data_IF_427066611887
#
_entry.id   IF_427066611887
#
_cell.length_a   1.000
_cell.length_b   1.000
_cell.length_c   1.000
_cell.angle_alpha   90.00
_cell.angle_beta   90.00
_cell.angle_gamma   90.00
#
_symmetry.space_group_name_H-M   'P 1'
#
loop_
_entity.id
_entity.type
_entity.pdbx_description
1 polymer ?
#
# COMPACT_ATOMS: atom_id res chain seq x y z
N UNK A 1 24.46 17.49 96.33
CA UNK A 1 25.42 17.57 94.74
C UNK A 1 25.04 18.06 93.46
N UNK A 2 25.72 18.94 93.17
CA UNK A 2 25.43 19.52 92.35
C UNK A 2 26.06 19.30 90.98
N UNK A 3 25.51 19.34 89.88
CA UNK A 3 25.62 18.47 88.26
C UNK A 3 26.25 20.02 88.07
N UNK A 4 27.47 19.95 87.35
CA UNK A 4 27.86 21.15 86.20
C UNK A 4 27.60 21.57 85.36
N UNK A 5 26.97 22.45 84.59
CA UNK A 5 25.95 23.07 84.01
C UNK A 5 27.05 22.40 81.68
N UNK A 6 28.41 22.46 82.26
CA UNK A 6 29.14 22.52 81.45
C UNK A 6 29.64 21.05 80.54
N UNK A 7 29.01 19.88 80.97
CA UNK A 7 29.03 18.77 80.12
C UNK A 7 27.82 18.27 79.06
N UNK A 8 27.10 19.10 79.76
CA UNK A 8 25.64 19.06 78.49
C UNK A 8 25.84 19.98 77.34
N UNK A 9 25.98 20.88 77.75
CA UNK A 9 26.67 22.47 76.73
C UNK A 9 27.44 21.89 75.91
N UNK A 10 28.82 20.91 76.09
CA UNK A 10 29.79 20.43 75.45
C UNK A 10 29.19 19.48 74.16
N UNK A 11 28.26 18.44 74.82
CA UNK A 11 27.55 17.40 73.86
C UNK A 11 26.78 17.81 73.36
N UNK A 12 26.14 19.10 73.54
CA UNK A 12 24.52 19.84 72.91
C UNK A 12 25.71 20.32 71.36
N UNK A 13 26.63 21.14 71.88
CA UNK A 13 27.64 21.46 71.10
C UNK A 13 28.13 20.71 70.00
N UNK A 14 28.94 19.34 70.08
CA UNK A 14 28.84 18.35 69.30
C UNK A 14 27.93 17.28 68.36
N UNK A 15 26.55 17.34 69.37
CA UNK A 15 25.65 16.95 68.15
C UNK A 15 25.30 18.41 67.17
N UNK A 16 25.33 19.59 67.83
CA UNK A 16 24.99 20.26 66.21
C UNK A 16 26.32 20.72 65.54
N UNK A 17 27.25 20.58 65.69
CA UNK A 17 28.21 20.39 64.88
C UNK A 17 28.30 19.13 63.62
N UNK A 18 27.73 17.57 64.47
CA UNK A 18 27.86 16.65 64.03
C UNK A 18 25.91 16.83 62.94
N UNK A 19 25.02 17.42 63.72
CA UNK A 19 23.81 18.00 62.84
C UNK A 19 24.41 18.71 61.03
N UNK A 20 25.54 19.23 61.29
CA UNK A 20 25.49 20.36 60.42
C UNK A 20 26.65 20.25 59.37
N UNK A 21 27.10 18.38 59.52
CA UNK A 21 27.60 17.51 58.68
C UNK A 21 27.32 16.64 57.58
N UNK A 22 25.63 16.63 58.11
CA UNK A 22 24.92 15.50 57.24
C UNK A 22 24.35 16.18 56.61
N UNK A 23 23.58 17.64 56.57
CA UNK A 23 23.45 18.41 55.94
C UNK A 23 24.23 19.36 54.34
N UNK A 24 24.89 18.24 53.62
CA UNK A 24 24.90 18.96 51.87
C UNK A 24 24.32 18.41 51.52
N UNK A 25 23.23 18.90 51.19
CA UNK A 25 22.31 18.30 50.30
C UNK A 25 23.11 18.23 48.78
N UNK A 26 23.47 17.04 48.47
CA UNK A 26 23.33 16.82 47.06
C UNK A 26 22.82 17.25 46.42
N UNK A 27 22.49 18.12 45.81
CA UNK A 27 21.80 18.85 44.81
C UNK A 27 21.85 17.47 43.00
N UNK A 28 21.48 16.54 43.59
CA UNK A 28 21.79 15.56 42.34
C UNK A 28 20.85 16.16 41.05
N UNK A 29 21.20 17.06 40.13
CA UNK A 29 20.28 17.81 39.09
C UNK A 29 20.06 16.73 38.79
N UNK A 30 19.08 16.48 38.14
CA UNK A 30 18.49 15.14 36.83
C UNK A 30 19.37 15.24 36.16
N UNK A 31 20.31 14.13 35.88
CA UNK A 31 21.45 14.59 34.32
C UNK A 31 20.32 13.80 33.21
N UNK A 32 20.30 14.18 32.45
CA UNK A 32 19.21 13.89 31.18
C UNK A 32 20.46 13.27 30.96
N UNK A 33 20.61 11.78 30.43
CA UNK A 33 21.18 11.46 29.71
C UNK A 33 21.53 11.79 28.53
N UNK A 34 22.41 12.54 28.08
CA UNK A 34 22.34 12.88 26.47
C UNK A 34 22.85 11.47 25.63
N UNK A 35 21.41 11.39 24.89
CA UNK A 35 21.58 10.29 23.91
C UNK A 35 23.02 10.38 23.13
N UNK A 36 23.48 9.23 23.21
CA UNK A 36 24.79 9.37 22.46
C UNK A 36 24.74 9.69 20.83
N UNK A 37 25.99 10.50 20.96
CA UNK A 37 25.32 11.21 19.12
C UNK A 37 25.47 9.89 18.09
N UNK A 38 24.05 10.16 17.49
CA UNK A 38 23.59 9.05 16.43
C UNK A 38 24.76 8.21 15.97
N UNK A 39 24.60 6.60 16.93
CA UNK A 39 26.00 5.55 16.57
C UNK A 39 25.35 5.01 15.32
N UNK A 40 24.23 5.63 14.34
CA UNK A 40 24.40 4.90 12.96
C UNK A 40 25.20 4.56 12.04
N UNK A 41 26.17 3.86 12.51
CA UNK A 41 27.32 3.61 11.83
C UNK A 41 28.46 2.64 12.22
N UNK A 42 28.33 1.93 13.71
CA UNK A 42 28.89 1.43 14.39
C UNK A 42 28.22 -0.15 14.37
N UNK A 43 28.42 -1.06 14.07
CA UNK A 43 28.03 -2.43 13.94
C UNK A 43 28.00 -2.76 15.74
N UNK A 44 27.38 -2.16 16.71
CA UNK A 44 27.76 -3.03 17.74
C UNK A 44 26.40 -3.42 18.32
N UNK A 45 26.30 -4.72 18.69
CA UNK A 45 25.41 -5.37 18.95
C UNK A 45 24.57 -5.36 20.21
N UNK A 46 25.20 -4.30 21.32
CA UNK A 46 24.88 -3.98 22.23
C UNK A 46 24.26 -3.13 22.95
N UNK A 47 23.70 -1.76 21.66
CA UNK A 47 23.43 -0.61 21.64
C UNK A 47 21.82 -1.46 21.23
N UNK A 48 20.64 -0.65 22.31
CA UNK A 48 19.30 -1.17 21.81
C UNK A 48 18.93 0.14 20.96
N UNK A 49 18.07 -0.15 19.83
CA UNK A 49 17.84 0.44 19.00
C UNK A 49 16.52 1.84 19.01
N UNK A 50 17.16 2.87 20.35
CA UNK A 50 16.58 3.86 20.77
C UNK A 50 15.59 4.60 19.90
N UNK A 51 16.09 4.51 18.62
CA UNK A 51 15.31 5.59 17.81
C UNK A 51 14.93 4.91 16.51
N UNK A 52 14.26 3.21 16.63
CA UNK A 52 13.91 2.68 15.20
C UNK A 52 12.31 3.84 14.69
N UNK A 53 12.89 4.41 13.54
CA UNK A 53 11.93 4.91 12.80
C UNK A 53 10.82 4.10 12.40
N UNK A 54 9.35 4.71 13.02
CA UNK A 54 8.23 4.52 13.12
C UNK A 54 7.54 4.97 11.74
N UNK A 55 7.18 3.86 11.15
CA UNK A 55 6.26 4.24 9.95
C UNK A 55 4.76 4.78 10.02
N UNK A 56 4.28 5.61 9.53
CA UNK A 56 3.02 6.37 9.19
C UNK A 56 1.86 5.43 8.79
N UNK A 57 2.08 4.43 7.98
CA UNK A 57 1.57 3.80 7.33
C UNK A 57 2.19 2.09 7.24
N UNK A 58 1.15 1.21 7.13
CA UNK A 58 1.98 -0.35 6.81
C UNK A 58 2.60 -0.17 5.18
N UNK A 59 3.18 -0.68 5.10
CA UNK A 59 3.52 -0.73 3.73
C UNK A 59 2.47 -2.04 2.80
N UNK A 60 2.56 -1.24 1.71
CA UNK A 60 1.92 -2.06 0.38
C UNK A 60 2.05 -3.85 0.68
N UNK A 61 1.35 -4.37 0.10
CA UNK A 61 1.56 -5.89 0.00
C UNK A 61 2.43 -6.04 -1.25
N UNK A 62 3.21 -7.16 -0.92
CA UNK A 62 4.62 -7.37 -2.03
C UNK A 62 3.83 -7.51 -2.91
N UNK A 63 4.18 -7.29 -4.32
CA UNK A 63 3.63 -7.87 -5.28
C UNK A 63 4.95 -7.53 -6.91
N UNK A 64 4.07 -7.57 -8.02
CA UNK A 64 4.95 -7.57 -9.23
C UNK A 64 5.74 -8.59 -9.34
N UNK A 65 6.52 -8.80 -10.25
CA UNK A 65 7.35 -9.95 -10.48
C UNK A 65 7.97 -10.41 -10.12
N UNK A 66 7.85 -11.90 -9.95
CA UNK A 66 8.28 -12.76 -8.89
C UNK A 66 9.97 -12.68 -8.83
N UNK A 67 10.53 -12.32 -9.86
CA UNK A 67 12.04 -12.59 -9.40
C UNK A 67 12.36 -11.29 -8.79
N UNK A 68 11.90 -10.36 -8.77
CA UNK A 68 12.25 -8.99 -8.00
C UNK A 68 11.61 -8.98 -6.55
N UNK A 69 10.51 -9.87 -6.47
CA UNK A 69 10.06 -10.32 -4.61
C UNK A 69 10.93 -10.49 -3.85
N UNK A 70 12.41 -11.63 -4.71
CA UNK A 70 13.17 -12.10 -3.76
C UNK A 70 13.85 -11.25 -3.28
N UNK A 71 13.38 -9.74 -3.44
CA UNK A 71 14.46 -8.50 -2.88
C UNK A 71 14.03 -8.37 -1.39
N UNK A 72 12.55 -8.73 -1.10
CA UNK A 72 11.51 -8.37 -0.12
C UNK A 72 12.66 -9.17 1.15
N UNK A 73 12.70 -8.15 2.16
CA UNK A 73 13.38 -8.30 3.41
C UNK A 73 15.17 -8.22 3.12
N UNK A 74 15.47 -7.62 2.27
CA UNK A 74 17.06 -6.88 1.98
C UNK A 74 16.76 -6.00 1.93
N UNK A 75 18.03 -5.63 2.55
CA UNK A 75 18.43 -3.64 2.40
C UNK A 75 19.71 -3.40 1.91
N UNK A 76 19.59 -2.24 0.91
CA UNK A 76 20.60 -2.00 0.17
C UNK A 76 21.11 -0.52 1.44
N UNK A 77 22.36 -0.22 1.41
CA UNK A 77 22.86 0.94 1.59
C UNK A 77 23.49 1.79 0.48
N UNK A 78 23.70 3.37 0.53
CA UNK A 78 24.36 3.93 -0.13
C UNK A 78 24.70 4.97 0.68
N UNK A 79 26.04 5.83 0.37
CA UNK A 79 26.67 6.36 1.29
C UNK A 79 26.81 8.14 0.44
N UNK A 80 26.20 8.94 0.79
CA UNK A 80 26.64 10.45 -0.07
C UNK A 80 26.79 11.18 0.50
N UNK A 81 28.19 11.84 0.32
CA UNK A 81 28.17 13.32 1.37
C UNK A 81 28.13 13.11 2.84
N UNK A 82 26.94 13.30 3.77
CA UNK A 82 26.74 13.24 4.64
C UNK A 82 25.78 12.27 5.25
N UNK A 83 25.34 11.50 3.99
CA UNK A 83 23.90 10.89 4.13
C UNK A 83 24.07 9.78 4.03
N UNK A 84 23.52 8.56 4.96
CA UNK A 84 23.51 7.14 4.48
C UNK A 84 21.61 6.81 4.19
N UNK A 85 21.99 6.18 3.06
CA UNK A 85 20.36 5.68 2.45
C UNK A 85 19.91 5.05 2.24
N UNK A 86 18.90 4.21 2.92
CA UNK A 86 18.48 2.49 3.51
C UNK A 86 17.20 2.03 2.55
N UNK A 87 17.57 1.39 1.66
CA UNK A 87 16.53 0.90 0.63
C UNK A 87 16.17 -0.43 0.97
N UNK A 88 15.58 -0.67 2.02
CA UNK A 88 14.27 -1.87 1.95
C UNK A 88 12.91 -2.22 0.41
N UNK A 89 13.58 -3.24 -0.49
CA UNK A 89 12.09 -2.96 -1.57
C UNK A 89 11.20 -4.30 -0.95
N UNK A 90 10.01 -3.12 -0.84
CA UNK A 90 8.33 -3.54 -0.84
C UNK A 90 8.62 -3.07 0.81
N UNK A 91 9.22 -2.45 1.69
CA UNK A 91 8.90 -1.64 2.96
C UNK A 91 9.20 -0.14 2.67
N UNK A 92 10.71 0.17 2.82
CA UNK A 92 10.96 1.57 2.98
C UNK A 92 12.14 2.04 2.52
N UNK A 93 12.39 3.16 2.45
CA UNK A 93 13.43 4.15 2.12
C UNK A 93 13.50 5.14 3.48
N UNK A 94 14.95 4.97 4.09
CA UNK A 94 15.25 6.03 5.10
C UNK A 94 16.86 6.70 4.67
N UNK A 95 16.92 7.56 5.47
CA UNK A 95 17.67 8.83 5.17
C UNK A 95 18.53 8.65 7.06
N UNK A 96 19.79 8.99 7.03
CA UNK A 96 20.52 9.14 8.07
C UNK A 96 21.89 9.87 7.98
N UNK A 97 21.53 11.12 8.49
CA UNK A 97 22.69 11.62 8.53
C UNK A 97 24.10 11.46 9.24
N UNK A 98 24.63 11.45 8.79
CA UNK A 98 25.63 10.41 9.53
C UNK A 98 27.01 11.67 10.44
N UNK A 99 26.50 12.59 10.35
CA UNK A 99 27.24 13.35 11.24
C UNK A 99 27.10 13.19 13.04
N UNK A 100 28.06 13.77 13.56
CA UNK A 100 28.55 12.91 15.01
C UNK A 100 27.61 14.53 15.93
N UNK A 101 26.51 14.73 15.18
CA UNK A 101 25.79 15.42 15.96
C UNK A 101 24.78 14.95 16.57
N UNK A 102 24.28 15.46 18.28
CA UNK A 102 23.16 14.60 18.95
C UNK A 102 21.75 14.94 18.26
N UNK A 103 21.90 15.81 17.64
CA UNK A 103 20.13 16.12 16.51
C UNK A 103 20.33 15.54 14.48
N UNK A 104 21.39 14.72 14.79
CA UNK A 104 21.34 14.15 13.30
C UNK A 104 20.16 14.16 12.61
N UNK A 105 19.81 14.36 11.82
CA UNK A 105 18.38 14.30 11.05
C UNK A 105 18.41 12.35 10.36
N UNK A 106 17.50 12.02 11.00
CA UNK A 106 16.99 10.51 10.79
C UNK A 106 15.57 10.40 10.35
N UNK A 107 14.71 9.73 8.96
CA UNK A 107 14.09 9.80 8.76
C UNK A 107 13.27 8.83 7.73
N UNK A 108 12.63 8.81 7.55
CA UNK A 108 11.67 7.78 6.60
C UNK A 108 11.43 8.93 5.40
N UNK A 109 12.06 8.26 4.38
CA UNK A 109 11.68 8.97 2.56
C UNK A 109 10.72 8.86 1.92
N UNK A 110 9.93 6.87 2.31
CA UNK A 110 8.95 6.79 1.90
C UNK A 110 8.25 5.53 1.98
N UNK A 111 7.57 4.76 2.06
CA UNK A 111 7.21 3.77 2.39
C UNK A 111 6.19 3.07 1.24
N UNK A 112 6.83 1.72 0.47
CA UNK A 112 6.23 0.81 -0.71
C UNK A 112 4.98 1.07 -0.90
N UNK A 113 4.37 1.61 -1.74
CA UNK A 113 2.62 1.54 -2.04
C UNK A 113 2.43 0.80 -3.20
N UNK A 114 2.80 0.97 -4.41
CA UNK A 114 2.40 0.55 -6.12
C UNK A 114 3.83 0.88 -7.05
N UNK A 115 3.62 0.05 -7.95
CA UNK A 115 4.40 0.53 -9.24
C UNK A 115 3.38 1.90 -10.00
N UNK A 116 5.14 2.20 -10.52
CA UNK A 116 4.66 3.27 -11.68
C UNK A 116 4.99 2.00 -12.71
N UNK A 117 4.01 1.64 -13.66
CA UNK A 117 3.68 0.91 -14.83
C UNK A 117 3.35 2.24 -16.13
N UNK A 118 3.99 1.88 -17.47
CA UNK A 118 4.71 2.73 -19.25
C UNK A 118 4.59 1.53 -19.88
N UNK A 119 3.51 2.06 -20.47
CA UNK A 119 3.69 0.69 -21.83
C UNK A 119 3.21 -0.41 -21.53
N UNK A 120 2.53 -0.58 -20.60
CA UNK A 120 2.74 -2.26 -20.02
C UNK A 120 4.18 -2.94 -19.19
N UNK A 121 4.72 -1.89 -18.99
CA UNK A 121 6.08 -2.50 -18.81
C UNK A 121 5.82 -1.85 -16.87
N UNK A 122 6.66 -2.56 -15.84
CA UNK A 122 7.01 -1.80 -14.93
C UNK A 122 8.25 -1.28 -14.79
N UNK A 123 8.07 0.32 -14.51
CA UNK A 123 9.28 1.29 -14.46
C UNK A 123 9.71 1.51 -13.12
N UNK A 124 9.02 1.76 -12.45
CA UNK A 124 9.79 1.62 -10.98
C UNK A 124 9.09 1.95 -9.96
N UNK A 125 9.22 1.66 -8.71
CA UNK A 125 8.75 1.49 -7.21
C UNK A 125 8.07 2.96 -6.66
N UNK A 126 7.26 3.38 -6.25
CA UNK A 126 6.33 4.72 -6.13
C UNK A 126 6.22 4.02 -4.08
N UNK A 127 7.20 5.13 -3.52
CA UNK A 127 7.44 4.79 -2.23
C UNK A 127 6.72 6.46 -1.43
N UNK A 128 5.61 6.09 -1.45
CA UNK A 128 4.99 7.31 -0.41
C UNK A 128 4.67 7.32 1.04
N UNK A 129 4.18 8.31 1.60
CA UNK A 129 3.92 8.40 3.15
C UNK A 129 5.01 8.73 4.12
N UNK A 130 6.18 8.79 3.72
CA UNK A 130 7.24 9.37 4.25
C UNK A 130 7.08 10.13 5.34
N UNK A 131 8.20 10.62 5.89
CA UNK A 131 7.76 12.05 7.00
C UNK A 131 7.39 12.86 6.65
N UNK A 132 6.59 13.95 7.54
CA UNK A 132 6.03 15.20 6.96
C UNK A 132 7.07 16.23 6.93
N UNK A 133 6.86 16.62 5.55
CA UNK A 133 7.77 18.04 5.18
C UNK A 133 7.15 19.01 4.89
N UNK A 134 6.39 19.74 5.38
CA UNK A 134 5.65 21.23 5.16
C UNK A 134 4.49 20.55 5.16
N UNK A 135 3.39 20.93 3.99
CA UNK A 135 2.20 20.20 3.35
C UNK A 135 2.22 19.19 2.88
N UNK A 136 3.31 18.63 2.67
CA UNK A 136 2.89 17.17 2.23
C UNK A 136 4.05 16.38 2.98
N UNK A 137 3.42 14.36 2.36
CA UNK A 137 5.14 13.78 3.00
C UNK A 137 6.02 13.54 2.30
N UNK A 138 6.95 13.05 2.82
CA UNK A 138 8.28 12.74 1.98
C UNK A 138 7.82 11.54 0.85
N UNK A 139 8.24 11.75 -0.40
CA UNK A 139 7.73 10.45 -1.86
C UNK A 139 9.54 10.36 -1.81
N UNK A 140 9.67 9.02 -2.53
CA UNK A 140 11.00 8.60 -3.03
C UNK A 140 10.10 7.40 -4.37
N UNK A 141 10.57 7.94 -5.53
CA UNK A 141 10.73 7.30 -7.18
C UNK A 141 11.75 6.40 -7.05
N UNK A 142 11.82 4.93 -7.04
CA UNK A 142 12.74 4.28 -7.24
C UNK A 142 12.76 3.47 -8.27
N UNK A 143 13.56 3.73 -9.07
CA UNK A 143 13.91 3.92 -10.58
C UNK A 143 14.61 2.03 -10.83
N UNK A 144 14.05 1.27 -11.06
CA UNK A 144 14.90 -0.32 -11.51
C UNK A 144 15.62 0.27 -12.67
N UNK A 145 17.09 -0.51 -12.90
CA UNK A 145 18.20 -0.53 -13.70
C UNK A 145 18.74 -1.50 -13.67
N UNK A 146 19.05 -1.92 -15.13
CA UNK A 146 20.10 -3.46 -15.18
C UNK A 146 21.20 -2.67 -14.46
N UNK A 147 21.94 -3.55 -13.49
CA UNK A 147 23.36 -3.52 -13.09
C UNK A 147 23.88 -4.98 -12.83
N UNK A 148 24.91 -4.67 -12.62
CA UNK A 148 26.05 -6.09 -12.38
C UNK A 148 26.02 -6.53 -10.65
N UNK A 149 25.47 -5.71 -9.83
CA UNK A 149 25.02 -6.43 -8.39
C UNK A 149 24.05 -5.35 -8.19
N UNK A 150 23.20 -5.80 -7.03
CA UNK A 150 21.92 -5.19 -6.13
C UNK A 150 22.52 -3.82 -5.48
N UNK A 151 22.30 -2.59 -5.87
CA UNK A 151 22.62 -2.03 -5.04
C UNK A 151 21.82 -0.57 -5.35
N UNK A 152 21.81 0.56 -4.30
CA UNK A 152 21.81 1.49 -4.69
C UNK A 152 22.76 2.24 -5.52
N UNK A 153 22.54 3.04 -6.52
CA UNK A 153 23.30 3.23 -7.46
C UNK A 153 23.51 4.82 -6.95
N UNK A 154 22.15 5.82 -7.41
CA UNK A 154 22.34 7.29 -7.24
C UNK A 154 21.11 7.41 -6.56
N UNK A 155 20.66 8.86 -5.52
CA UNK A 155 19.96 9.40 -5.19
C UNK A 155 19.67 11.09 -5.45
N UNK A 156 18.75 11.44 -5.47
CA UNK A 156 18.43 13.16 -6.10
C UNK A 156 17.66 13.65 -5.33
N UNK A 157 17.47 14.68 -5.26
CA UNK A 157 16.09 15.30 -4.53
C UNK A 157 15.68 16.33 -5.86
N UNK A 158 14.94 15.97 -7.12
CA UNK A 158 14.78 17.03 -8.16
C UNK A 158 13.81 17.87 -7.89
N UNK A 159 12.80 18.17 -6.89
CA UNK A 159 11.98 18.53 -5.82
C UNK A 159 11.79 18.14 -4.28
N UNK A 160 11.58 19.51 -4.07
CA UNK A 160 11.61 19.27 -2.51
C UNK A 160 10.56 18.71 -1.98
N UNK A 161 11.38 17.39 -0.90
CA UNK A 161 10.46 16.45 -0.54
C UNK A 161 10.08 15.43 -1.51
N UNK A 162 10.60 15.50 -2.36
CA UNK A 162 10.43 14.01 -3.47
C UNK A 162 11.51 13.76 -4.06
N UNK A 163 11.76 12.70 -3.93
CA UNK A 163 13.33 12.01 -4.03
C UNK A 163 13.21 11.17 -5.52
N UNK A 164 14.52 10.95 -6.03
CA UNK A 164 14.71 9.87 -7.17
C UNK A 164 15.68 9.10 -6.97
N UNK A 165 15.49 7.85 -6.94
CA UNK A 165 16.75 7.00 -6.73
C UNK A 165 16.61 5.86 -7.33
N UNK A 166 18.09 5.74 -8.10
CA UNK A 166 18.21 4.72 -8.85
C UNK A 166 18.81 3.48 -7.98
N UNK A 167 18.46 2.38 -8.69
CA UNK A 167 18.64 1.32 -7.97
C UNK A 167 19.02 0.23 -9.20
N UNK A 168 19.99 -0.44 -9.26
CA UNK A 168 20.69 -1.40 -10.13
C UNK A 168 20.69 -2.62 -9.31
N UNK A 169 19.96 -3.60 -10.70
CA UNK A 169 19.88 -4.99 -9.86
C UNK A 169 20.23 -6.11 -11.38
N UNK A 170 20.93 -7.25 -11.56
CA UNK A 170 21.21 -7.93 -12.82
C UNK A 170 19.56 -8.45 -12.64
N UNK A 171 18.68 -8.57 -11.89
CA UNK A 171 17.17 -9.03 -12.08
C UNK A 171 16.06 -7.97 -13.35
N UNK A 172 16.89 -7.19 -13.50
CA UNK A 172 16.03 -6.59 -14.32
C UNK A 172 16.61 -6.20 -16.05
N UNK A 173 17.89 -7.16 -16.13
CA UNK A 173 18.82 -7.12 -17.27
C UNK A 173 18.24 -7.83 -18.54
N UNK A 174 17.20 -8.30 -18.59
CA UNK A 174 16.24 -9.32 -19.55
C UNK A 174 15.43 -8.32 -20.12
N UNK A 175 15.49 -8.42 -21.21
CA UNK A 175 14.24 -7.52 -21.78
C UNK A 175 12.94 -7.37 -21.95
N UNK A 176 11.97 -8.85 -21.14
CA UNK A 176 11.34 -9.06 -20.70
C UNK A 176 10.88 -9.38 -19.51
N UNK A 177 12.01 -8.98 -18.20
CA UNK A 177 11.83 -9.02 -17.36
C UNK A 177 10.80 -8.00 -16.62
N UNK A 178 10.92 -6.97 -17.06
CA UNK A 178 9.38 -5.69 -16.53
C UNK A 178 8.11 -5.95 -17.18
N UNK A 179 7.74 -7.20 -18.21
CA UNK A 179 6.65 -7.17 -18.46
C UNK A 179 5.51 -7.16 -17.56
N UNK A 180 4.52 -6.20 -17.75
CA UNK A 180 3.56 -6.84 -16.50
C UNK A 180 2.66 -7.95 -17.09
N UNK A 181 1.91 -8.45 -18.64
CA UNK A 181 1.15 -9.58 -18.75
C UNK A 181 1.73 -10.55 -18.19
N UNK A 182 2.76 -11.25 -18.18
CA UNK A 182 3.18 -12.87 -18.04
C UNK A 182 3.49 -12.25 -16.04
N UNK A 183 3.52 -11.36 -15.76
CA UNK A 183 3.39 -11.25 -14.28
C UNK A 183 2.13 -11.49 -13.64
N UNK A 184 0.58 -11.86 -14.54
CA UNK A 184 -0.37 -11.61 -13.83
C UNK A 184 -0.68 -12.88 -13.52
N UNK A 185 -2.07 -13.15 -12.97
CA UNK A 185 -2.59 -14.47 -12.81
C UNK A 185 -3.12 -14.92 -14.15
N UNK A 186 -3.75 -16.04 -14.07
CA UNK A 186 -4.33 -16.67 -15.79
C UNK A 186 -5.54 -15.90 -15.51
N UNK A 187 -6.32 -15.62 -14.58
CA UNK A 187 -7.43 -15.11 -14.52
C UNK A 187 -7.66 -13.67 -15.08
N UNK A 188 -6.93 -12.74 -14.63
CA UNK A 188 -6.14 -11.23 -15.35
C UNK A 188 -5.72 -11.28 -16.59
N UNK A 189 -4.87 -12.66 -16.84
CA UNK A 189 -4.10 -12.34 -18.41
C UNK A 189 -5.70 -12.78 -19.01
N UNK A 190 -6.64 -13.73 -18.91
CA UNK A 190 -7.77 -13.77 -19.65
C UNK A 190 -8.87 -12.72 -20.09
N UNK A 191 -8.57 -11.30 -18.97
CA UNK A 191 -9.20 -10.62 -18.66
C UNK A 191 -8.88 -9.25 -19.75
N UNK A 192 -7.25 -9.36 -19.82
CA UNK A 192 -6.29 -8.58 -20.44
C UNK A 192 -7.22 -9.07 -21.82
N UNK A 193 -6.36 -10.16 -22.31
CA UNK A 193 -6.87 -10.80 -23.94
C UNK A 193 -8.22 -10.51 -24.10
N UNK A 194 -9.63 -9.96 -23.54
CA UNK A 194 -10.74 -9.89 -23.90
C UNK A 194 -10.74 -8.43 -23.88
N UNK A 195 -9.83 -7.50 -23.36
CA UNK A 195 -10.07 -6.15 -23.21
C UNK A 195 -9.21 -5.75 -24.86
N UNK A 196 -8.16 -6.44 -25.29
CA UNK A 196 -7.75 -6.36 -25.99
C UNK A 196 -8.17 -6.85 -27.55
N UNK A 197 -8.82 -8.19 -27.54
CA UNK A 197 -9.87 -7.97 -28.62
C UNK A 197 -11.06 -7.23 -28.61
N UNK A 198 -11.34 -6.82 -27.82
CA UNK A 198 -12.69 -5.73 -27.50
C UNK A 198 -12.13 -4.27 -28.24
N UNK A 199 -10.52 -4.15 -27.64
CA UNK A 199 -10.37 -2.54 -28.31
C UNK A 199 -10.36 -3.51 -30.13
N UNK A 200 -9.17 -3.98 -30.46
CA UNK A 200 -8.90 -4.28 -31.45
C UNK A 200 -10.40 -4.56 -32.58
N UNK A 201 -11.18 -4.68 -32.45
CA UNK A 201 -12.32 -5.37 -32.34
C UNK A 201 -13.37 -4.05 -32.95
N UNK A 202 -12.87 -2.84 -32.12
CA UNK A 202 -13.91 -1.38 -31.87
C UNK A 202 -14.89 -1.69 -31.27
N UNK A 203 -15.06 -2.05 -30.18
CA UNK A 203 -16.04 -2.31 -29.20
C UNK A 203 -16.03 -1.05 -28.57
N UNK A 204 -14.91 -1.10 -28.12
CA UNK A 204 -14.46 -0.09 -26.71
C UNK A 204 -13.24 1.08 -27.44
N UNK A 205 -13.55 2.48 -26.83
CA UNK A 205 -12.65 3.30 -26.84
C UNK A 205 -11.26 2.74 -25.94
N UNK A 206 -10.23 3.86 -27.02
CA UNK A 206 -8.93 3.62 -26.57
C UNK A 206 -8.56 4.20 -24.86
N UNK A 207 -9.43 5.10 -24.39
CA UNK A 207 -9.59 5.13 -23.23
C UNK A 207 -10.93 4.31 -22.79
N UNK A 208 -11.25 3.42 -22.68
CA UNK A 208 -12.30 2.45 -22.25
C UNK A 208 -11.13 1.29 -21.92
N UNK A 209 -10.15 0.73 -22.66
CA UNK A 209 -9.21 0.10 -22.93
C UNK A 209 -8.08 0.08 -21.84
N UNK A 210 -7.95 1.46 -22.06
CA UNK A 210 -6.81 1.93 -20.53
C UNK A 210 -7.40 1.91 -19.27
N UNK A 211 -8.67 1.97 -19.11
CA UNK A 211 -9.46 2.07 -17.68
C UNK A 211 -9.70 0.71 -17.34
N UNK A 212 -10.27 0.05 -18.60
CA UNK A 212 -9.88 -1.71 -18.20
C UNK A 212 -8.67 -2.22 -17.88
N UNK A 213 -7.83 -1.93 -18.36
CA UNK A 213 -5.80 -2.51 -18.09
C UNK A 213 -5.80 -1.54 -16.51
N UNK A 214 -6.33 -0.54 -15.97
CA UNK A 214 -6.06 -0.34 -14.71
C UNK A 214 -6.46 -0.71 -13.71
N UNK A 215 -8.01 -1.00 -14.47
CA UNK A 215 -8.75 -1.95 -12.90
C UNK A 215 -7.92 -3.43 -12.96
N UNK A 216 -7.57 -4.06 -14.08
CA UNK A 216 -6.42 -5.63 -14.03
C UNK A 216 -5.31 -4.89 -13.47
N UNK A 217 -4.80 -3.97 -13.01
CA UNK A 217 -3.84 -3.65 -12.37
C UNK A 217 -3.47 -3.33 -11.27
N UNK A 218 -5.15 -3.07 -10.83
CA UNK A 218 -5.56 -2.17 -9.19
C UNK A 218 -5.99 -3.93 -8.55
N UNK A 219 -6.68 -4.83 -9.48
CA UNK A 219 -6.80 -6.00 -9.22
C UNK A 219 -5.73 -7.31 -8.74
N UNK A 220 -4.51 -6.62 -9.56
CA UNK A 220 -3.40 -7.36 -9.69
C UNK A 220 -2.69 -7.38 -8.51
N UNK A 221 -3.23 -5.89 -7.33
CA UNK A 221 -2.60 -5.23 -6.54
C UNK A 221 -0.85 -4.08 -6.90
N UNK A 222 -1.17 -4.01 -8.22
CA UNK A 222 -0.18 -3.37 -9.00
C UNK A 222 0.02 -1.78 -8.77
N UNK A 223 -1.34 -1.31 -8.50
CA UNK A 223 -1.83 0.14 -8.52
C UNK A 223 -2.66 0.35 -7.00
N UNK A 224 -2.42 1.21 -6.64
CA UNK A 224 -3.62 1.51 -5.68
C UNK A 224 -4.41 2.23 -5.96
N UNK A 225 -5.82 1.60 -5.71
CA UNK A 225 -6.93 2.30 -5.79
C UNK A 225 -7.10 3.77 -5.57
N UNK A 226 -7.58 4.58 -6.52
CA UNK A 226 -7.42 6.06 -5.94
C UNK A 226 -8.89 6.15 -5.33
N UNK A 227 -8.65 5.90 -4.00
CA UNK A 227 -10.45 6.71 -3.43
C UNK A 227 -9.83 8.14 -3.33
N UNK A 228 -10.25 8.67 -4.37
CA UNK A 228 -10.55 10.13 -4.43
C UNK A 228 -11.57 10.97 -3.04
N UNK A 229 -10.31 11.28 -2.66
CA UNK A 229 -10.89 12.51 -1.40
C UNK A 229 -11.18 13.58 -2.26
N UNK A 230 -12.45 13.91 -2.63
CA UNK A 230 -13.35 15.61 -2.96
C UNK A 230 -13.24 15.72 -1.84
N UNK A 231 -13.44 17.35 -2.15
CA UNK A 231 -13.74 18.02 -0.78
C UNK A 231 -15.17 18.05 -0.60
N UNK A 232 -15.75 17.94 0.30
CA UNK A 232 -17.32 17.69 1.25
C UNK A 232 -18.20 17.60 -0.14
N UNK A 233 -17.97 16.18 -0.53
CA UNK A 233 -19.51 15.86 -1.19
C UNK A 233 -19.79 14.41 -0.81
N UNK A 234 -20.60 14.96 0.51
CA UNK A 234 -21.16 13.58 1.19
C UNK A 234 -20.77 12.24 0.24
N UNK A 235 -20.26 11.13 0.67
CA UNK A 235 -20.51 9.84 -0.16
C UNK A 235 -21.44 9.52 0.83
N UNK A 236 -22.85 10.18 -0.20
CA UNK A 236 -23.50 8.89 -0.22
C UNK A 236 -23.43 7.79 -1.34
N UNK A 237 -22.53 6.85 -0.35
CA UNK A 237 -23.17 5.33 -0.27
C UNK A 237 -24.03 5.89 -1.21
N UNK A 238 -24.69 5.40 -2.40
CA UNK A 238 -26.18 5.07 -2.76
C UNK A 238 -26.77 3.76 -2.70
N UNK A 239 -26.93 3.53 -1.05
CA UNK A 239 -27.47 2.98 -0.76
C UNK A 239 -28.90 3.58 0.28
N UNK A 240 -29.53 4.23 -0.36
CA UNK A 240 -30.24 3.42 -1.01
C UNK A 240 -31.03 3.91 -2.47
N UNK A 241 -31.53 3.83 -3.55
CA UNK A 241 -32.75 3.30 -4.06
C UNK A 241 -33.50 2.97 -3.85
N UNK A 242 -34.42 3.33 -3.58
CA UNK A 242 -35.62 3.08 -2.83
C UNK A 242 -36.58 1.81 -3.98
N UNK A 243 -36.72 0.37 -3.00
CA UNK A 243 -37.55 -0.14 -3.63
C UNK A 243 -38.71 0.25 -4.51
N UNK A 244 -39.31 1.44 -4.59
CA UNK A 244 -40.18 2.03 -5.69
C UNK A 244 -39.66 2.56 -6.79
N UNK A 245 -38.35 3.34 -6.46
CA UNK A 245 -37.81 3.53 -7.59
C UNK A 245 -36.93 2.52 -8.78
N UNK A 246 -36.41 1.67 -8.22
CA UNK A 246 -36.32 0.04 -8.78
C UNK A 246 -37.49 -0.11 -9.65
N UNK A 247 -38.35 -0.26 -9.18
CA UNK A 247 -39.57 -1.12 -9.90
C UNK A 247 -40.04 0.00 -10.54
N UNK A 248 -40.13 1.27 -10.73
CA UNK A 248 -40.76 2.38 -11.43
C UNK A 248 -39.62 2.43 -12.78
N UNK A 249 -38.12 2.01 -12.73
CA UNK A 249 -37.23 2.37 -13.69
C UNK A 249 -37.66 1.12 -14.74
N UNK A 250 -37.79 -0.13 -13.90
CA UNK A 250 -37.94 -1.58 -14.63
C UNK A 250 -38.83 -1.26 -15.49
N UNK A 251 -40.44 -0.53 -14.65
CA UNK A 251 -41.56 -0.51 -15.30
C UNK A 251 -41.28 0.34 -17.10
N UNK A 252 -40.48 1.18 -16.75
CA UNK A 252 -39.73 2.14 -17.70
C UNK A 252 -39.12 1.35 -18.84
N UNK A 253 -38.47 0.67 -18.35
CA UNK A 253 -37.49 -0.07 -19.41
C UNK A 253 -38.27 -1.28 -19.76
N UNK A 254 -39.63 -1.91 -19.81
CA UNK A 254 -40.20 -2.69 -20.11
C UNK A 254 -41.06 -1.82 -21.32
N UNK A 255 -41.76 -0.63 -20.74
CA UNK A 255 -42.61 -0.18 -21.69
C UNK A 255 -41.98 0.32 -22.83
N UNK A 256 -40.54 0.73 -22.59
CA UNK A 256 -39.72 1.00 -23.82
C UNK A 256 -39.24 0.09 -25.24
N UNK A 257 -38.56 -1.18 -24.09
CA UNK A 257 -38.58 -2.18 -25.18
C UNK A 257 -39.88 -2.55 -26.22
N UNK A 258 -41.39 -2.58 -25.26
CA UNK A 258 -42.45 -2.86 -26.20
C UNK A 258 -42.27 -1.59 -27.23
N UNK A 259 -42.31 -0.48 -27.06
CA UNK A 259 -42.23 0.53 -27.78
C UNK A 259 -41.20 0.27 -28.93
N UNK A 260 -40.39 -0.31 -28.84
CA UNK A 260 -38.88 -0.51 -29.98
C UNK A 260 -39.48 -1.45 -30.58
N UNK A 261 -39.89 -2.91 -29.99
CA UNK A 261 -40.07 -3.99 -30.17
C UNK A 261 -41.36 -3.68 -31.76
N UNK A 262 -42.31 -2.64 -31.36
CA UNK A 262 -43.48 -2.07 -32.20
C UNK A 262 -42.91 -0.96 -33.31
N UNK A 263 -41.82 -0.64 -33.17
CA UNK A 263 -41.20 0.36 -34.39
C UNK A 263 -40.63 -0.25 -35.14
N UNK A 264 -39.79 -1.58 -34.35
CA UNK A 264 -38.79 -3.01 -35.87
C UNK A 264 -40.00 -3.26 -36.33
N UNK A 265 -41.35 -4.07 -35.89
CA UNK A 265 -42.44 -4.27 -36.53
C UNK A 265 -43.03 -3.67 -37.26
N UNK A 266 -43.48 -2.56 -36.96
CA UNK A 266 -43.65 -0.97 -38.14
C UNK A 266 -42.86 -0.53 -39.38
N UNK A 267 -41.40 -1.15 -39.38
CA UNK A 267 -39.89 -0.96 -40.20
C UNK A 267 -40.02 -2.62 -40.70
N UNK A 268 -40.58 -3.86 -40.64
CA UNK A 268 -40.33 -5.01 -41.25
C UNK A 268 -38.87 -5.39 -41.02
N UNK A 269 -38.39 -4.81 -39.55
CA UNK A 269 -37.29 -5.19 -39.12
C UNK A 269 -37.18 -6.66 -38.16
N UNK A 270 -36.49 -7.63 -38.60
CA UNK A 270 -36.48 -8.91 -38.13
C UNK A 270 -35.66 -8.64 -36.99
N UNK A 271 -36.74 -9.01 -35.65
CA UNK A 271 -35.51 -9.00 -34.41
C UNK A 271 -36.25 -10.62 -34.05
N UNK A 272 -35.45 -10.97 -32.84
CA UNK A 272 -35.80 -12.33 -32.22
C UNK A 272 -36.52 -11.61 -30.77
N UNK A 273 -37.57 -13.00 -30.10
CA UNK A 273 -38.98 -12.51 -29.91
C UNK A 273 -38.87 -13.71 -28.30
N UNK A 274 -38.05 -14.41 -28.24
CA UNK A 274 -37.84 -14.86 -26.66
C UNK A 274 -36.84 -14.24 -25.77
N UNK A 275 -37.90 -14.65 -24.74
CA UNK A 275 -36.64 -14.09 -23.49
C UNK A 275 -35.98 -15.63 -23.31
N UNK A 276 -35.03 -15.51 -23.54
CA UNK A 276 -33.81 -16.31 -22.77
C UNK A 276 -33.68 -15.95 -22.02
N UNK A 277 -33.13 -16.96 -20.90
CA UNK A 277 -32.93 -17.05 -19.66
C UNK A 277 -31.03 -16.63 -19.81
N UNK A 278 -30.99 -15.67 -19.93
CA UNK A 278 -29.50 -15.06 -19.27
C UNK A 278 -30.00 -14.05 -18.36
N UNK A 279 -30.04 -14.77 -17.10
CA UNK A 279 -30.83 -14.16 -16.27
C UNK A 279 -29.78 -13.38 -15.67
N UNK A 280 -30.08 -11.61 -16.12
CA UNK A 280 -29.86 -10.68 -14.75
C UNK A 280 -31.44 -10.14 -14.17
N UNK A 281 -31.48 -11.29 -13.31
CA UNK A 281 -32.44 -10.83 -12.31
C UNK A 281 -32.05 -9.73 -11.39
N UNK A 282 -32.32 -8.45 -11.11
CA UNK A 282 -32.12 -8.03 -10.21
C UNK A 282 -32.97 -8.10 -9.56
N UNK A 283 -32.78 -9.07 -8.20
CA UNK A 283 -33.34 -9.75 -7.03
C UNK A 283 -32.92 -8.23 -6.00
N UNK A 284 -33.89 -7.89 -5.61
CA UNK A 284 -33.60 -7.14 -4.06
C UNK A 284 -34.19 -7.81 -2.66
N UNK A 285 -33.36 -8.46 -2.10
CA UNK A 285 -33.75 -9.48 -1.18
C UNK A 285 -32.17 -8.80 0.35
N UNK A 286 -33.18 -8.93 1.34
CA UNK A 286 -32.21 -8.20 2.30
C UNK A 286 -30.88 -8.88 3.38
N UNK A 287 -29.99 -8.91 2.90
CA UNK A 287 -28.87 -9.50 4.06
C UNK A 287 -28.41 -10.83 4.32
N UNK A 288 -27.43 -10.52 4.09
CA UNK A 288 -25.61 -11.49 4.64
C UNK A 288 -26.01 -13.41 4.48
N UNK A 289 -25.15 -13.84 3.92
CA UNK A 289 -24.29 -14.39 4.58
C UNK A 289 -23.52 -15.64 3.50
N UNK A 290 -22.32 -15.79 3.25
CA UNK A 290 -21.40 -16.50 2.51
C UNK A 290 -21.51 -17.61 1.98
N UNK A 291 -20.66 -17.98 1.10
CA UNK A 291 -20.09 -19.16 0.27
C UNK A 291 -20.88 -20.10 -1.02
N UNK A 292 -19.16 -20.39 -1.32
CA UNK A 292 -19.63 -21.76 -2.23
C UNK A 292 -19.91 -21.80 -3.45
N UNK A 293 -18.71 -21.37 -5.11
CA UNK A 293 -19.23 -21.86 -6.16
C UNK A 293 -18.98 -23.19 -6.15
N UNK A 294 -20.25 -23.88 -6.17
CA UNK A 294 -20.15 -25.28 -7.34
C UNK A 294 -21.01 -25.70 -8.02
N UNK A 295 -20.12 -25.94 -9.39
CA UNK A 295 -20.81 -26.02 -10.70
C UNK A 295 -21.93 -26.75 -10.79
N UNK A 296 -22.50 -27.16 -11.20
CA UNK A 296 -23.18 -27.49 -12.26
C UNK A 296 -24.14 -27.41 -13.25
N UNK A 297 -24.11 -27.63 -15.00
CA UNK A 297 -25.58 -27.46 -15.57
C UNK A 297 -24.96 -28.83 -16.91
N UNK A 298 -25.72 -29.37 -16.36
CA UNK A 298 -26.95 -30.29 -17.44
C UNK A 298 -27.24 -31.81 -17.02
N UNK A 299 -28.39 -31.97 -16.81
CA UNK A 299 -28.57 -33.64 -16.86
C UNK A 299 -30.07 -33.37 -17.99
N UNK A 300 -29.81 -33.93 -18.93
CA UNK A 300 -31.03 -34.02 -20.02
C UNK A 300 -30.54 -35.06 -20.52
N UNK A 301 -29.80 -35.77 -20.49
CA UNK A 301 -28.76 -36.96 -21.56
C UNK A 301 -28.47 -38.07 -20.40
N UNK A 302 -28.81 -38.61 -19.43
CA UNK A 302 -28.62 -40.03 -19.03
C UNK A 302 -29.91 -40.46 -18.11
N UNK A 303 -31.48 -39.99 -18.60
CA UNK A 303 -31.92 -41.29 -17.85
C UNK A 303 -33.27 -41.53 -18.62
N UNK A 304 -33.22 -42.36 -19.58
CA UNK A 304 -33.79 -42.82 -20.91
C UNK A 304 -33.32 -44.54 -20.71
N UNK A 305 -32.04 -44.82 -20.25
CA UNK A 305 -31.95 -46.09 -20.61
C UNK A 305 -30.84 -46.42 -19.42
N UNK A 306 -31.63 -46.87 -18.15
CA UNK A 306 -31.22 -47.84 -17.45
C UNK A 306 -31.84 -48.71 -16.13
N UNK A 307 -33.52 -49.09 -16.92
CA UNK A 307 -34.35 -50.00 -16.12
C UNK A 307 -35.01 -50.27 -17.13
N UNK A 308 -34.38 -51.71 -17.37
CA UNK A 308 -35.00 -52.85 -17.85
C UNK A 308 -34.36 -53.82 -18.87
N UNK A 309 -33.92 -55.23 -19.08
CA UNK A 309 -33.82 -56.15 -19.66
C UNK A 309 -31.98 -55.85 -20.28
N UNK A 310 -30.78 -56.66 -19.76
CA UNK A 310 -30.99 -58.33 -19.28
C UNK A 310 -29.21 -57.71 -18.33
#
# INVERSE_FOLDING_TARGET
>A
MYYTPTRIINLLFKCLLSLSLLSTYSNAGKMKIVEEPNTFGLNNPFLAQGSRLQPRVTPGPVSGPAHIQRLAGKCFSYIESTYKYEFCPFHNITQHEQSFRWNAYSGILGIWQEWEIVNNTFLAMWMREGDACGNKNRQTKVILTCGGSNKLAQVSEPTTCVYSVTFETPLVCHPHSLLVYPTLNDKLQKEWDEAEQAYYDDLITKQGYNNLLREIFEDAGFLKTQKVEKPNTTTTLKKHDSLQKCNEDARKQSEEIHRLQALLTQHNIPYDSKPGESGHYYSCTRSVMVCSVLTCLNSSLCEQISQRVH
#
